data_IF_651215363556
#
_entry.id   IF_651215363556
#
_cell.length_a   1.000
_cell.length_b   1.000
_cell.length_c   1.000
_cell.angle_alpha   90.00
_cell.angle_beta   90.00
_cell.angle_gamma   90.00
#
_symmetry.space_group_name_H-M   'P 1'
#
loop_
_entity.id
_entity.type
_entity.pdbx_description
1 polymer ?
#
# COMPACT_ATOMS: atom_id res chain seq x y z
N UNK A 1 -33.31 -54.36 -43.73
CA UNK A 1 -32.73 -55.59 -44.72
C UNK A 1 -31.55 -55.06 -44.37
N UNK A 2 -30.53 -56.16 -44.13
CA UNK A 2 -28.92 -55.56 -44.32
C UNK A 2 -28.38 -55.78 -42.48
N UNK A 3 -28.85 -56.85 -42.20
CA UNK A 3 -27.86 -57.69 -41.06
C UNK A 3 -26.17 -57.66 -41.45
N UNK A 4 -24.99 -57.52 -40.87
CA UNK A 4 -24.28 -58.36 -40.38
C UNK A 4 -22.94 -57.43 -39.17
N UNK A 5 -22.99 -58.15 -38.19
CA UNK A 5 -21.96 -58.63 -37.62
C UNK A 5 -20.50 -59.14 -37.08
N UNK A 6 -19.90 -58.57 -35.73
CA UNK A 6 -19.27 -59.21 -35.40
C UNK A 6 -17.77 -59.63 -35.92
N UNK A 7 -16.69 -58.65 -35.20
CA UNK A 7 -15.72 -59.60 -35.15
C UNK A 7 -15.05 -59.04 -33.51
N UNK A 8 -15.00 -60.13 -32.17
CA UNK A 8 -14.07 -59.74 -31.31
C UNK A 8 -12.78 -59.98 -31.89
N UNK A 9 -11.96 -58.97 -31.43
CA UNK A 9 -10.20 -59.67 -30.96
C UNK A 9 -9.36 -59.66 -29.52
N UNK A 10 -9.63 -60.48 -28.74
CA UNK A 10 -8.93 -60.42 -27.31
C UNK A 10 -7.11 -60.20 -28.06
N UNK A 11 -6.36 -59.08 -27.38
CA UNK A 11 -5.17 -59.16 -27.59
C UNK A 11 -4.45 -58.58 -26.13
N UNK A 12 -4.04 -59.90 -25.26
CA UNK A 12 -3.32 -59.87 -24.29
C UNK A 12 -2.36 -59.06 -23.84
N UNK A 13 -2.69 -58.71 -22.45
CA UNK A 13 -1.42 -58.54 -21.57
C UNK A 13 0.23 -58.61 -22.25
N UNK A 14 0.29 -56.87 -21.27
CA UNK A 14 1.46 -56.09 -21.19
C UNK A 14 1.55 -55.82 -19.84
N UNK A 15 2.07 -56.52 -18.61
CA UNK A 15 2.44 -55.72 -18.00
C UNK A 15 3.46 -54.65 -18.28
N UNK A 16 3.66 -53.40 -17.61
CA UNK A 16 4.88 -52.94 -17.71
C UNK A 16 4.65 -52.05 -16.35
N UNK A 17 6.02 -51.94 -16.14
CA UNK A 17 6.68 -51.48 -14.90
C UNK A 17 6.11 -50.10 -14.16
N UNK A 18 5.82 -49.75 -12.87
CA UNK A 18 6.19 -49.05 -12.11
C UNK A 18 7.03 -48.19 -12.40
N UNK A 19 6.75 -46.93 -12.79
CA UNK A 19 8.49 -45.95 -12.47
C UNK A 19 8.46 -45.79 -11.14
N UNK A 20 9.18 -45.23 -10.79
CA UNK A 20 9.89 -44.80 -9.05
C UNK A 20 9.11 -43.65 -8.84
N UNK A 21 8.54 -43.62 -7.46
CA UNK A 21 8.28 -42.13 -7.05
C UNK A 21 9.71 -41.12 -6.89
N UNK A 22 9.85 -40.55 -7.55
CA UNK A 22 10.02 -38.67 -7.79
C UNK A 22 9.66 -37.86 -6.67
N UNK A 23 9.91 -38.14 -5.52
CA UNK A 23 9.45 -37.06 -4.63
C UNK A 23 9.19 -35.40 -4.89
N UNK A 24 8.45 -34.88 -5.04
CA UNK A 24 8.88 -33.13 -5.33
C UNK A 24 9.86 -33.25 -4.47
N UNK A 25 11.01 -32.53 -5.33
CA UNK A 25 12.57 -31.51 -5.16
C UNK A 25 11.49 -30.43 -3.98
N UNK A 26 12.10 -30.37 -3.24
CA UNK A 26 11.31 -28.60 -2.08
C UNK A 26 11.70 -27.72 -3.17
N UNK A 27 11.18 -26.79 -3.09
CA UNK A 27 12.00 -25.60 -3.31
C UNK A 27 13.26 -25.04 -3.03
N UNK A 28 14.40 -24.81 -3.49
CA UNK A 28 15.51 -24.93 -2.76
C UNK A 28 15.87 -23.08 -2.10
N UNK A 29 16.67 -23.05 -1.51
CA UNK A 29 16.51 -21.55 -1.19
C UNK A 29 16.58 -20.08 -1.10
N UNK A 30 16.92 -20.41 -2.91
CA UNK A 30 16.66 -18.89 -3.29
C UNK A 30 15.22 -18.57 -3.77
N UNK A 31 14.45 -19.54 -3.90
CA UNK A 31 12.43 -19.87 -4.04
C UNK A 31 12.31 -19.08 -2.86
N UNK A 32 12.71 -18.65 -1.41
CA UNK A 32 12.05 -18.37 -0.07
C UNK A 32 12.26 -16.66 -0.03
N UNK A 33 13.20 -16.14 -0.92
CA UNK A 33 13.35 -15.04 -0.99
C UNK A 33 12.54 -14.14 -1.22
N UNK A 34 11.96 -14.88 -2.84
CA UNK A 34 10.79 -14.04 -3.66
C UNK A 34 9.48 -14.02 -3.05
N UNK A 35 8.97 -15.36 -2.31
CA UNK A 35 7.50 -15.32 -1.64
C UNK A 35 7.63 -14.46 -0.31
N UNK A 36 8.67 -13.72 0.13
CA UNK A 36 8.95 -12.63 1.33
C UNK A 36 8.16 -11.45 1.13
N UNK A 37 8.22 -10.85 -0.45
CA UNK A 37 7.96 -9.75 -1.00
C UNK A 37 6.52 -9.40 -1.66
N UNK A 38 5.93 -10.57 -2.08
CA UNK A 38 4.49 -10.54 -2.72
C UNK A 38 3.34 -10.56 -1.16
N UNK A 39 3.85 -10.70 -0.23
CA UNK A 39 3.31 -10.58 1.10
C UNK A 39 2.88 -9.17 1.73
N UNK A 40 3.68 -8.41 1.13
CA UNK A 40 3.85 -7.19 1.68
C UNK A 40 3.25 -6.15 1.28
N UNK A 41 3.35 -6.09 -0.01
CA UNK A 41 2.12 -5.42 -0.61
C UNK A 41 1.00 -5.58 -1.14
N UNK A 42 -0.33 -6.61 0.00
CA UNK A 42 -1.53 -6.82 -0.17
C UNK A 42 -2.38 -6.32 1.07
N UNK A 43 -1.49 -5.95 1.57
CA UNK A 43 -2.33 -5.20 3.33
C UNK A 43 -2.27 -3.96 3.39
N UNK A 44 -2.77 -3.07 2.60
CA UNK A 44 -3.40 -1.76 2.37
C UNK A 44 -4.58 -1.82 2.15
N UNK A 45 -5.45 -2.27 2.66
CA UNK A 45 -6.97 -2.11 2.94
C UNK A 45 -7.11 -0.92 3.15
N UNK A 46 -7.44 -0.07 2.32
CA UNK A 46 -7.66 1.37 1.98
C UNK A 46 -9.43 1.28 2.15
N UNK A 47 -9.83 1.78 3.28
CA UNK A 47 -11.01 2.54 3.47
C UNK A 47 -11.23 3.99 2.82
N UNK A 48 -11.69 3.70 1.51
CA UNK A 48 -11.34 5.05 0.90
C UNK A 48 -12.67 5.58 1.05
N UNK A 49 -12.98 7.16 1.66
CA UNK A 49 -14.10 7.08 2.12
C UNK A 49 -14.29 8.56 1.05
N UNK A 50 -15.34 8.58 0.06
CA UNK A 50 -15.36 9.39 -0.71
C UNK A 50 -16.31 10.03 -0.05
N UNK A 51 -15.90 11.61 0.36
CA UNK A 51 -16.96 12.93 0.65
C UNK A 51 -16.48 13.58 -0.37
N UNK A 52 -17.71 13.87 -0.97
CA UNK A 52 -17.77 14.26 -2.24
C UNK A 52 -18.92 15.74 -1.48
N UNK A 53 -17.98 16.62 -0.90
CA UNK A 53 -19.02 17.90 -0.41
C UNK A 53 -18.58 19.48 -1.41
N UNK A 54 -19.06 20.34 -0.93
CA UNK A 54 -18.48 21.48 -1.40
C UNK A 54 -18.01 22.26 -0.13
N UNK A 55 -17.13 22.61 0.28
CA UNK A 55 -16.16 23.25 1.47
C UNK A 55 -17.09 24.54 2.11
N UNK A 56 -17.22 24.31 3.00
CA UNK A 56 -17.17 25.38 4.48
C UNK A 56 -16.27 25.48 5.22
N UNK A 57 -15.57 26.19 5.40
CA UNK A 57 -14.35 27.12 6.24
C UNK A 57 -13.97 25.82 7.51
N UNK A 58 -12.89 25.23 7.33
CA UNK A 58 -12.77 24.66 8.77
C UNK A 58 -11.25 24.49 8.69
N UNK A 59 -11.48 25.81 10.13
CA UNK A 59 -9.96 26.05 10.54
C UNK A 59 -9.17 25.25 10.64
N UNK A 60 -8.06 24.87 9.87
CA UNK A 60 -7.46 23.13 10.04
C UNK A 60 -6.18 24.22 10.66
N UNK A 61 -5.30 23.26 11.74
CA UNK A 61 -4.06 23.71 12.38
C UNK A 61 -3.17 23.79 10.93
N UNK A 62 -2.14 24.95 11.46
CA UNK A 62 -1.18 25.13 10.26
C UNK A 62 -0.35 23.81 10.21
N UNK A 63 -0.10 22.98 9.22
CA UNK A 63 0.83 22.12 9.51
C UNK A 63 2.80 22.76 9.78
N UNK A 64 3.02 21.90 10.64
CA UNK A 64 4.50 22.27 10.91
C UNK A 64 5.07 22.34 9.85
N UNK A 65 5.31 23.56 9.13
CA UNK A 65 6.45 23.18 8.04
C UNK A 65 7.72 22.29 7.70
N UNK A 66 7.72 21.09 7.87
CA UNK A 66 9.00 20.41 7.77
C UNK A 66 9.24 20.64 6.14
N UNK A 67 11.09 20.81 5.94
CA UNK A 67 11.52 21.38 4.68
C UNK A 67 11.09 20.05 3.72
N UNK A 68 9.98 20.20 2.79
CA UNK A 68 9.41 19.68 2.05
C UNK A 68 10.58 19.57 0.67
N UNK A 69 10.38 18.94 -0.45
CA UNK A 69 10.70 18.49 -1.77
C UNK A 69 10.04 19.99 -2.45
N UNK A 70 11.49 20.96 -3.24
CA UNK A 70 10.69 22.20 -3.40
C UNK A 70 9.65 22.44 -4.41
N UNK A 71 8.54 22.42 -3.98
CA UNK A 71 7.26 22.69 -4.86
C UNK A 71 5.96 21.52 -4.15
N UNK A 72 6.78 20.68 -3.47
CA UNK A 72 5.75 19.48 -2.90
C UNK A 72 4.56 20.04 -1.68
N UNK A 73 3.30 20.18 -1.61
CA UNK A 73 2.88 20.55 -0.49
C UNK A 73 2.96 19.66 0.74
N UNK A 74 2.59 20.18 1.80
CA UNK A 74 2.78 19.33 3.03
C UNK A 74 1.56 17.94 2.88
N UNK A 75 2.03 17.03 3.89
CA UNK A 75 1.27 16.12 4.29
C UNK A 75 0.59 16.40 5.44
N UNK A 76 -0.56 16.40 6.06
CA UNK A 76 -0.96 16.44 7.27
C UNK A 76 -1.14 15.70 7.85
N UNK A 77 -0.90 14.95 9.10
CA UNK A 77 -1.25 13.55 10.01
C UNK A 77 -1.81 13.52 10.76
N UNK A 78 -2.43 12.86 11.15
CA UNK A 78 -3.22 12.64 12.80
C UNK A 78 -4.00 11.05 13.06
N UNK A 79 -4.57 10.70 14.08
CA UNK A 79 -5.23 9.69 14.76
C UNK A 79 -6.07 9.29 14.25
N UNK A 80 -6.94 10.33 13.57
CA UNK A 80 -8.16 9.69 13.04
C UNK A 80 -8.32 11.28 11.51
N UNK A 81 -9.63 10.23 10.63
CA UNK A 81 -10.22 11.79 9.82
C UNK A 81 -11.01 11.42 10.45
N UNK A 82 -11.50 12.82 10.45
CA UNK A 82 -12.78 13.90 10.28
C UNK A 82 -13.99 13.35 9.10
N UNK A 83 -14.80 12.54 9.33
CA UNK A 83 -15.81 12.09 8.28
C UNK A 83 -15.96 13.14 7.30
N UNK A 84 -16.51 14.47 8.14
CA UNK A 84 -17.24 15.20 7.22
C UNK A 84 -16.36 16.57 6.25
N UNK A 85 -15.08 16.07 6.46
CA UNK A 85 -14.01 17.15 6.00
C UNK A 85 -13.29 16.36 5.62
N UNK A 86 -12.95 15.12 5.63
CA UNK A 86 -11.56 13.85 5.64
C UNK A 86 -10.39 14.85 6.35
N UNK A 87 -10.44 15.65 6.99
CA UNK A 87 -9.24 16.30 7.45
C UNK A 87 -8.55 15.44 8.28
N UNK A 88 -7.03 15.22 8.99
CA UNK A 88 -6.55 14.78 9.93
C UNK A 88 -7.25 15.17 11.29
N UNK A 89 -7.82 14.39 12.21
CA UNK A 89 -7.51 15.14 13.50
C UNK A 89 -6.64 14.61 14.28
N UNK A 90 -6.66 15.37 15.78
CA UNK A 90 -5.69 14.65 16.02
C UNK A 90 -4.51 14.90 15.91
N UNK A 91 -3.92 16.00 15.31
CA UNK A 91 -2.29 15.83 14.53
C UNK A 91 -1.60 15.36 15.65
N UNK A 92 -0.63 14.38 14.65
CA UNK A 92 0.50 14.39 15.29
C UNK A 92 1.36 13.54 14.62
N UNK A 93 2.47 13.71 14.51
CA UNK A 93 3.87 12.93 13.37
C UNK A 93 3.98 11.57 14.00
N UNK A 94 3.83 11.50 15.25
CA UNK A 94 3.64 10.22 15.81
C UNK A 94 3.34 9.23 16.29
N UNK A 95 3.63 7.70 15.88
CA UNK A 95 2.78 6.75 16.21
C UNK A 95 2.75 5.70 16.81
N UNK A 96 2.05 5.04 17.44
CA UNK A 96 2.33 3.82 18.26
C UNK A 96 1.47 2.99 18.08
N UNK A 97 1.80 1.66 18.09
CA UNK A 97 1.06 0.27 17.81
C UNK A 97 -0.61 0.26 17.91
N UNK A 98 -1.02 1.17 18.34
CA UNK A 98 -3.04 1.39 18.69
C UNK A 98 -3.16 2.26 17.95
N UNK A 99 -2.45 3.02 17.51
CA UNK A 99 -3.24 4.29 16.37
C UNK A 99 -3.29 4.10 15.61
N UNK A 100 -4.50 4.63 14.56
CA UNK A 100 -4.54 5.25 12.97
C UNK A 100 -3.50 6.23 12.69
N UNK A 101 -2.59 5.74 11.56
CA UNK A 101 -1.36 6.85 10.53
C UNK A 101 -2.84 7.23 10.26
N UNK A 102 -3.58 8.59 10.12
CA UNK A 102 -4.30 8.86 8.84
C UNK A 102 -3.47 10.25 8.51
N UNK A 103 -3.57 10.36 7.07
CA UNK A 103 -2.96 11.70 6.70
C UNK A 103 -4.03 12.26 5.38
N UNK A 104 -3.56 13.25 5.51
CA UNK A 104 -4.68 14.19 4.27
C UNK A 104 -3.86 14.84 3.38
N UNK A 105 -3.76 15.57 2.69
CA UNK A 105 -3.36 16.58 1.69
C UNK A 105 -4.63 17.22 0.73
N UNK A 106 -4.90 18.34 0.69
CA UNK A 106 -5.37 19.76 0.27
C UNK A 106 -5.18 19.89 -0.97
N UNK A 107 -5.59 19.77 -2.40
CA UNK A 107 -4.92 20.57 -3.35
C UNK A 107 -5.53 21.79 -4.10
N UNK A 108 -5.02 22.60 -4.67
CA UNK A 108 -5.66 23.44 -5.42
C UNK A 108 -6.49 23.53 -6.39
N UNK A 109 -6.25 22.29 -7.16
CA UNK A 109 -6.92 21.84 -8.31
C UNK A 109 -7.37 20.29 -7.84
N UNK A 110 -8.95 19.69 -8.90
CA UNK A 110 -9.05 18.13 -8.74
C UNK A 110 -7.51 17.45 -9.44
N UNK A 111 -7.59 16.26 -8.78
CA UNK A 111 -6.26 15.06 -8.93
C UNK A 111 -6.18 15.17 -10.44
N UNK A 112 -7.59 15.03 -11.00
CA UNK A 112 -7.59 14.72 -13.13
C UNK A 112 -6.83 13.40 -12.71
N UNK A 113 -7.27 12.41 -12.00
CA UNK A 113 -6.88 11.10 -11.86
C UNK A 113 -7.19 9.99 -10.59
N UNK A 114 -7.71 9.05 -11.39
CA UNK A 114 -8.27 7.64 -10.53
C UNK A 114 -7.73 7.21 -9.70
N UNK A 115 -5.91 7.64 -10.13
CA UNK A 115 -5.09 6.90 -8.87
C UNK A 115 -4.34 7.98 -8.12
N UNK A 116 -3.31 7.70 -7.39
CA UNK A 116 -2.15 8.41 -6.92
C UNK A 116 -1.47 7.31 -6.54
N UNK A 117 0.29 7.45 -6.60
CA UNK A 117 1.18 6.13 -5.94
C UNK A 117 2.00 7.03 -4.31
N UNK A 118 1.79 6.43 -3.45
CA UNK A 118 2.53 6.51 -2.40
C UNK A 118 3.34 5.76 -2.02
N UNK A 119 4.80 6.19 -1.74
CA UNK A 119 5.98 6.10 -1.09
C UNK A 119 6.72 6.08 0.15
N UNK A 120 7.18 5.18 0.51
CA UNK A 120 7.80 5.74 1.81
C UNK A 120 8.95 5.34 1.66
N UNK A 121 9.77 6.28 2.52
CA UNK A 121 11.19 5.88 2.51
C UNK A 121 11.89 5.80 3.94
N UNK A 122 12.33 5.41 4.44
CA UNK A 122 13.02 5.56 5.93
C UNK A 122 14.24 6.70 6.08
N UNK A 123 14.27 7.32 6.73
CA UNK A 123 15.11 8.23 7.04
C UNK A 123 15.87 8.53 8.46
N UNK A 124 17.17 7.99 7.94
CA UNK A 124 18.28 7.67 8.68
C UNK A 124 19.32 8.53 8.89
N UNK A 125 19.35 9.71 9.93
CA UNK A 125 20.01 10.88 9.52
C UNK A 125 19.61 11.60 8.08
N UNK A 126 20.93 11.62 7.56
CA UNK A 126 20.08 12.32 6.42
C UNK A 126 19.81 11.32 5.31
N UNK A 127 19.90 10.00 5.36
CA UNK A 127 20.11 9.33 4.11
C UNK A 127 18.42 8.65 4.46
N UNK A 128 18.14 8.73 3.03
CA UNK A 128 16.49 8.80 2.53
C UNK A 128 16.43 7.01 2.07
N UNK A 129 16.03 5.74 2.38
CA UNK A 129 15.79 4.50 1.96
C UNK A 129 14.63 4.03 1.94
N UNK A 130 13.97 4.19 0.50
CA UNK A 130 13.11 3.18 0.38
C UNK A 130 12.91 2.39 0.81
N UNK A 131 11.32 1.93 1.35
CA UNK A 131 10.83 0.84 2.27
C UNK A 131 9.65 0.66 1.70
N UNK A 132 9.21 1.16 0.94
CA UNK A 132 7.93 1.42 0.43
C UNK A 132 7.86 1.48 -1.16
N UNK A 133 8.05 0.89 -2.33
CA UNK A 133 8.23 1.63 -3.24
C UNK A 133 6.66 2.24 -3.88
N UNK A 134 6.94 3.06 -4.66
CA UNK A 134 5.71 3.61 -5.01
C UNK A 134 4.41 2.69 -5.12
N UNK A 135 3.43 2.27 -4.29
CA UNK A 135 1.98 1.77 -4.43
C UNK A 135 0.89 2.15 -4.91
N UNK A 136 0.09 2.16 -5.61
CA UNK A 136 -1.20 2.86 -6.08
C UNK A 136 -2.29 2.84 -5.72
N UNK A 137 -2.96 3.94 -4.83
CA UNK A 137 -4.69 3.92 -4.85
C UNK A 137 -4.85 4.40 -5.36
N UNK A 138 -6.12 4.21 -5.33
CA UNK A 138 -7.37 4.61 -6.01
C UNK A 138 -8.17 6.04 -5.25
N UNK A 139 -8.57 7.12 -5.75
CA UNK A 139 -8.98 8.23 -5.59
C UNK A 139 -9.74 8.62 -6.44
N UNK A 140 -11.14 9.80 -6.27
CA UNK A 140 -11.61 10.16 -7.39
C UNK A 140 -10.95 11.35 -8.37
N UNK A 141 -11.01 11.28 -9.45
CA UNK A 141 -10.21 12.24 -10.23
C UNK A 141 -10.57 13.49 -10.36
N UNK A 142 -12.20 14.03 -9.83
CA UNK A 142 -12.56 15.15 -9.02
C UNK A 142 -12.69 15.55 -7.76
N UNK A 143 -11.61 14.87 -7.17
CA UNK A 143 -11.40 15.49 -5.74
C UNK A 143 -10.10 16.21 -5.32
N UNK A 144 -9.93 17.12 -4.23
CA UNK A 144 -9.29 17.87 -3.90
C UNK A 144 -8.64 17.62 -3.07
N UNK A 145 -8.78 16.20 -2.18
CA UNK A 145 -8.46 15.95 -1.08
C UNK A 145 -7.78 14.58 -1.32
N UNK A 146 -6.33 14.04 -1.22
CA UNK A 146 -5.96 13.10 -0.64
C UNK A 146 -6.33 12.67 0.57
N UNK A 147 -6.95 11.65 0.77
CA UNK A 147 -7.02 11.19 2.62
C UNK A 147 -7.03 9.73 3.17
N UNK A 148 -6.40 9.42 3.53
CA UNK A 148 -6.18 8.16 3.95
C UNK A 148 -5.83 7.65 5.51
N UNK A 149 -6.36 6.21 6.35
CA UNK A 149 -5.74 6.12 7.60
C UNK A 149 -5.32 4.61 6.86
N UNK A 150 -4.01 3.81 8.00
CA UNK A 150 -3.60 3.06 7.95
C UNK A 150 -3.18 2.62 9.25
N UNK A 151 -3.54 1.41 9.80
CA UNK A 151 -3.28 0.84 11.55
C UNK A 151 -1.20 1.16 11.49
N UNK A 152 -0.94 1.81 12.26
CA UNK A 152 0.38 1.94 12.85
C UNK A 152 0.83 0.84 12.98
N UNK A 153 -0.36 -0.06 13.51
CA UNK A 153 0.78 -1.33 13.69
C UNK A 153 1.23 -2.32 12.70
N UNK A 154 0.41 -2.26 11.57
CA UNK A 154 0.45 -2.83 10.45
C UNK A 154 1.99 -2.05 9.54
N UNK A 155 2.05 -0.70 9.64
CA UNK A 155 3.76 -0.19 9.26
C UNK A 155 4.63 -0.44 9.99
N UNK A 156 4.58 -0.68 11.59
CA UNK A 156 5.43 -1.52 12.39
C UNK A 156 6.10 -3.04 12.17
N UNK A 157 4.62 -3.32 12.13
CA UNK A 157 4.82 -4.87 11.23
C UNK A 157 6.20 -4.69 10.44
N UNK A 158 5.94 -3.82 9.40
CA UNK A 158 5.85 -3.82 8.00
C UNK A 158 7.96 -3.48 7.88
N UNK A 159 7.70 -2.16 8.57
CA UNK A 159 9.01 -1.42 8.34
C UNK A 159 9.69 -0.78 9.41
N UNK A 160 9.24 -1.57 10.51
CA UNK A 160 9.84 -1.37 12.07
C UNK A 160 9.90 0.04 12.56
N UNK A 161 10.09 0.35 13.67
CA UNK A 161 10.22 1.45 14.35
C UNK A 161 11.17 2.79 13.52
N UNK A 162 11.27 4.28 13.72
CA UNK A 162 11.66 5.05 12.97
C UNK A 162 11.18 6.12 12.61
N UNK A 163 12.20 7.13 11.64
CA UNK A 163 11.77 8.23 11.28
C UNK A 163 11.04 7.69 9.61
N UNK A 164 10.07 8.54 9.10
CA UNK A 164 9.85 8.28 7.80
C UNK A 164 9.47 9.11 7.05
N UNK A 165 9.90 9.18 5.51
CA UNK A 165 9.07 10.59 4.97
C UNK A 165 8.35 9.77 3.68
N UNK A 166 6.99 10.24 3.91
CA UNK A 166 5.70 9.90 3.19
C UNK A 166 6.18 10.88 1.43
N UNK A 167 6.14 9.90 0.34
CA UNK A 167 5.84 11.23 -0.99
C UNK A 167 4.74 10.56 -1.89
N UNK A 168 4.05 11.27 -2.12
CA UNK A 168 2.67 11.30 -3.40
C UNK A 168 2.78 11.91 -4.35
N UNK A 169 2.84 10.71 -5.26
CA UNK A 169 2.57 11.28 -6.77
C UNK A 169 1.75 11.31 -7.67
N UNK A 170 1.01 11.95 -8.55
CA UNK A 170 -0.04 11.63 -9.23
C UNK A 170 0.45 11.09 -10.63
N UNK A 171 1.85 10.78 -10.90
CA UNK A 171 2.01 10.08 -12.29
C UNK A 171 3.10 9.59 -11.69
N UNK A 172 3.52 8.51 -12.26
CA UNK A 172 5.33 7.83 -12.41
C UNK A 172 6.30 8.08 -12.99
N UNK A 173 7.26 9.05 -12.30
CA UNK A 173 8.39 9.37 -13.00
C UNK A 173 8.07 11.20 -12.57
N UNK A 174 7.15 11.88 -12.04
CA UNK A 174 6.84 13.19 -11.65
C UNK A 174 7.02 13.23 -10.59
N UNK A 175 7.46 14.62 -10.20
CA UNK A 175 7.73 14.59 -9.06
C UNK A 175 6.56 14.76 -8.18
N UNK A 176 7.14 14.41 -6.91
CA UNK A 176 5.44 14.47 -5.53
C UNK A 176 5.34 15.41 -5.27
N UNK A 177 4.10 15.37 -5.74
CA UNK A 177 2.91 16.66 -5.25
C UNK A 177 2.52 17.18 -3.55
N UNK A 178 3.15 15.87 -3.20
CA UNK A 178 3.00 15.88 -1.34
C UNK A 178 3.90 15.55 -1.01
N UNK A 179 4.40 15.95 0.39
CA UNK A 179 5.27 15.17 0.99
C UNK A 179 5.44 16.01 2.55
N UNK A 180 5.61 14.49 3.41
CA UNK A 180 5.29 14.54 5.08
C UNK A 180 6.55 13.89 5.80
N UNK A 181 6.59 13.88 6.88
CA UNK A 181 7.36 13.72 7.64
C UNK A 181 6.69 12.87 8.92
N UNK A 182 6.91 11.53 9.13
CA UNK A 182 6.13 10.90 10.26
C UNK A 182 7.08 9.62 11.45
N UNK A 183 6.57 9.53 12.31
CA UNK A 183 7.74 8.53 13.47
C UNK A 183 6.75 7.04 13.40
N UNK A 184 7.48 6.23 13.48
CA UNK A 184 6.77 4.93 14.17
C UNK A 184 7.61 4.72 15.29
N UNK A 185 6.79 4.28 16.42
CA UNK A 185 7.42 4.14 17.34
C UNK A 185 6.73 2.41 18.23
N UNK A 186 7.51 1.96 18.97
CA UNK A 186 7.47 0.75 19.53
C UNK A 186 6.24 1.18 20.97
N UNK A 187 5.82 0.09 21.42
CA UNK A 187 5.14 -0.07 22.66
C UNK A 187 5.95 -0.38 23.61
N UNK A 188 6.40 0.76 24.35
CA UNK A 188 7.71 0.49 25.72
C UNK A 188 8.90 1.37 25.18
N UNK A 189 9.00 2.60 24.37
CA UNK A 189 10.15 3.15 24.25
C UNK A 189 9.46 5.00 24.85
#
# INVERSE_FOLDING_TARGET
>A
MGTMRNRWRRITGRRMARPASGGPAGPGPRARILLGWAAAAALVVVIAFIVGRPDKDAGGLEPTASSSAAGALPIAFGTALDPASGAATQATDRFTTGDLLAYYVRLSAPIGRDAVQVEVLRLDGDVLTVVQAPATQAVSAESRLIAFSVPAKALLTAFGEGRFVMRIYTATGAPPVAEGRFQLVGAGS
#
